data_IF_779553864528
#
_entry.id   IF_779553864528
#
_cell.length_a   1.000
_cell.length_b   1.000
_cell.length_c   1.000
_cell.angle_alpha   90.00
_cell.angle_beta   90.00
_cell.angle_gamma   90.00
#
_symmetry.space_group_name_H-M   'P 1'
#
loop_
_entity.id
_entity.type
_entity.pdbx_description
1 polymer ?
#
# COMPACT_ATOMS: atom_id res chain seq x y z
N UNK A 1 -3.28 -21.76 -0.51
CA UNK A 1 -2.79 -21.15 0.84
C UNK A 1 -1.53 -22.23 1.47
N UNK A 2 -0.80 -21.30 2.04
CA UNK A 2 0.50 -21.62 2.51
C UNK A 2 0.51 -22.93 3.71
N UNK A 3 0.65 -23.77 3.19
CA UNK A 3 0.87 -24.98 4.53
C UNK A 3 1.52 -24.77 5.79
N UNK A 4 0.76 -24.55 6.93
CA UNK A 4 1.69 -24.32 8.16
C UNK A 4 2.85 -25.48 7.64
N UNK A 5 4.13 -25.15 8.48
CA UNK A 5 5.41 -25.86 8.98
C UNK A 5 4.86 -26.22 10.66
N UNK A 6 5.43 -27.57 11.07
CA UNK A 6 5.00 -27.42 12.56
C UNK A 6 6.50 -27.47 12.87
N UNK A 7 6.82 -26.80 13.71
CA UNK A 7 7.94 -26.26 14.53
C UNK A 7 7.25 -25.84 15.66
N UNK A 8 7.78 -27.18 16.37
CA UNK A 8 7.42 -27.53 18.07
C UNK A 8 8.60 -27.35 19.02
N UNK A 9 9.23 -26.50 18.93
CA UNK A 9 10.08 -26.40 20.33
C UNK A 9 11.65 -27.15 19.46
N UNK A 10 12.81 -26.89 20.06
CA UNK A 10 14.12 -27.45 19.71
C UNK A 10 14.43 -28.63 20.41
N UNK A 11 14.43 -29.85 18.98
CA UNK A 11 15.11 -31.26 19.47
C UNK A 11 13.86 -32.36 19.20
N UNK A 12 12.42 -31.77 18.88
CA UNK A 12 11.76 -32.59 18.16
C UNK A 12 11.58 -33.14 16.94
N UNK A 13 11.75 -34.18 16.59
CA UNK A 13 11.42 -34.92 15.29
C UNK A 13 10.05 -35.25 14.81
N UNK A 14 9.62 -34.49 13.66
CA UNK A 14 8.64 -34.89 12.74
C UNK A 14 8.44 -35.15 11.73
N UNK A 15 7.32 -35.65 11.72
CA UNK A 15 6.85 -36.66 10.33
C UNK A 15 6.43 -36.48 9.42
N UNK A 16 6.93 -36.06 7.95
CA UNK A 16 6.77 -35.08 6.81
C UNK A 16 5.98 -36.57 6.04
N UNK A 17 4.15 -36.80 5.21
CA UNK A 17 4.42 -37.47 4.49
C UNK A 17 3.04 -36.67 3.23
N UNK A 18 3.71 -36.91 2.19
CA UNK A 18 3.07 -36.37 1.15
C UNK A 18 2.85 -37.40 0.23
N UNK A 19 0.98 -37.41 -0.49
CA UNK A 19 0.45 -38.85 -0.96
C UNK A 19 0.01 -38.12 -1.90
N UNK A 20 0.84 -38.07 -3.21
CA UNK A 20 0.31 -38.12 -4.68
C UNK A 20 -0.15 -38.72 -5.11
N UNK A 21 -1.66 -38.51 -5.78
CA UNK A 21 -2.16 -40.03 -6.72
C UNK A 21 -2.34 -39.55 -7.67
N UNK A 22 -2.67 -40.31 -9.01
CA UNK A 22 -2.98 -40.22 -10.24
C UNK A 22 -4.09 -39.48 -10.60
N UNK A 23 -4.79 -39.58 -9.87
CA UNK A 23 -6.05 -38.61 -10.00
C UNK A 23 -5.71 -36.68 -9.89
N UNK A 24 -4.32 -36.41 -9.19
CA UNK A 24 -3.73 -35.43 -9.39
C UNK A 24 -4.42 -34.74 -7.72
N UNK A 25 -5.01 -35.64 -7.14
CA UNK A 25 -5.12 -35.88 -5.67
C UNK A 25 -3.92 -35.41 -4.95
N UNK A 26 -3.62 -34.52 -3.93
CA UNK A 26 -2.35 -34.35 -3.10
C UNK A 26 -3.17 -34.79 -1.38
N UNK A 27 -2.53 -35.72 -1.00
CA UNK A 27 -2.79 -35.58 0.93
C UNK A 27 -1.76 -35.00 1.61
N UNK A 28 -1.20 -34.26 2.63
CA UNK A 28 -0.40 -33.95 3.16
C UNK A 28 -0.47 -34.21 4.76
N UNK A 29 0.45 -34.97 5.34
CA UNK A 29 0.28 -35.45 6.47
C UNK A 29 1.39 -34.98 7.61
N UNK A 30 1.22 -34.63 8.37
CA UNK A 30 1.95 -34.52 9.67
C UNK A 30 1.99 -34.95 10.95
N UNK A 31 3.34 -35.75 11.51
CA UNK A 31 3.09 -37.11 12.43
C UNK A 31 1.89 -37.53 12.26
N UNK A 32 1.34 -38.17 11.31
CA UNK A 32 0.52 -38.78 10.96
C UNK A 32 -1.16 -38.22 11.18
N UNK A 33 -1.17 -36.85 11.28
CA UNK A 33 -2.20 -36.41 10.85
C UNK A 33 -2.60 -35.51 9.62
N UNK A 34 -3.39 -35.65 9.32
CA UNK A 34 -3.88 -35.14 7.53
C UNK A 34 -4.29 -33.54 7.93
N UNK A 35 -3.44 -32.59 7.42
CA UNK A 35 -3.43 -31.14 7.62
C UNK A 35 -3.80 -30.93 6.24
N UNK A 36 -3.76 -31.22 4.71
CA UNK A 36 -4.00 -31.35 3.45
C UNK A 36 -4.35 -31.89 2.80
N UNK A 37 -6.09 -31.83 1.84
CA UNK A 37 -6.34 -32.94 1.40
C UNK A 37 -7.10 -31.81 0.37
N UNK A 38 -6.90 -32.38 -0.96
CA UNK A 38 -6.54 -31.51 -2.19
C UNK A 38 -6.48 -31.71 -3.88
N UNK A 39 -6.87 -31.29 -4.35
CA UNK A 39 -6.40 -31.29 -5.68
C UNK A 39 -5.18 -30.26 -6.75
N UNK A 40 -3.94 -30.83 -6.57
CA UNK A 40 -2.89 -29.75 -6.95
C UNK A 40 -3.03 -28.99 -8.28
N UNK A 41 -3.82 -29.48 -9.10
CA UNK A 41 -4.11 -28.77 -10.28
C UNK A 41 -5.20 -27.31 -10.14
N UNK A 42 -5.80 -27.24 -9.04
CA UNK A 42 -6.42 -26.39 -8.70
C UNK A 42 -6.36 -25.55 -7.07
N UNK A 43 -5.32 -26.41 -6.62
CA UNK A 43 -4.66 -25.83 -5.01
C UNK A 43 -3.51 -25.22 -5.36
N UNK A 44 -3.15 -25.77 -6.30
CA UNK A 44 -1.33 -25.01 -6.18
C UNK A 44 -1.16 -24.36 -7.73
N UNK A 45 0.19 -23.35 -8.16
CA UNK A 45 0.04 -22.97 -9.47
C UNK A 45 1.27 -23.72 -10.00
N UNK A 46 0.53 -25.01 -10.22
CA UNK A 46 1.41 -26.14 -11.47
C UNK A 46 1.08 -25.93 -12.73
N UNK A 47 -0.24 -25.13 -12.93
CA UNK A 47 -0.57 -25.02 -14.46
C UNK A 47 -0.66 -23.41 -14.72
N UNK A 48 -0.82 -22.83 -15.81
CA UNK A 48 -0.99 -21.18 -15.94
C UNK A 48 -2.11 -21.57 -15.84
N UNK A 49 -2.47 -19.83 -15.31
CA UNK A 49 -3.35 -19.37 -14.81
C UNK A 49 -4.98 -19.29 -15.73
N UNK A 50 -6.30 -20.03 -15.33
CA UNK A 50 -7.33 -20.04 -16.41
C UNK A 50 -7.55 -18.78 -16.83
N UNK A 51 -7.63 -17.66 -16.47
CA UNK A 51 -8.06 -16.23 -16.66
C UNK A 51 -7.12 -15.72 -16.76
N UNK A 52 -6.26 -14.21 -17.37
CA UNK A 52 -5.53 -13.31 -17.32
C UNK A 52 -6.19 -12.16 -17.26
N UNK A 53 -5.60 -10.95 -16.50
CA UNK A 53 -5.82 -9.95 -17.35
C UNK A 53 -6.12 -9.49 -19.04
N UNK A 54 -7.28 -8.79 -19.36
CA UNK A 54 -6.88 -8.89 -20.84
C UNK A 54 -6.00 -7.18 -21.50
N UNK A 55 -5.12 -7.65 -21.52
CA UNK A 55 -3.70 -7.06 -22.31
C UNK A 55 -4.27 -5.32 -22.78
N UNK A 56 -5.67 -5.61 -23.50
CA UNK A 56 -6.58 -4.89 -24.15
C UNK A 56 -6.94 -4.35 -23.83
N UNK A 57 -7.85 -4.24 -22.49
CA UNK A 57 -8.82 -3.62 -21.60
C UNK A 57 -7.93 -2.43 -20.67
N UNK A 58 -8.28 -1.17 -21.31
CA UNK A 58 -7.49 -0.46 -20.21
C UNK A 58 -8.46 0.57 -19.76
N UNK A 59 -8.13 1.16 -18.30
CA UNK A 59 -8.51 1.92 -17.42
C UNK A 59 -9.04 3.09 -18.70
N UNK A 60 -10.45 3.85 -18.13
CA UNK A 60 -10.82 4.40 -18.69
C UNK A 60 -10.07 5.90 -18.46
N UNK A 61 -9.91 6.69 -19.17
CA UNK A 61 -9.51 8.37 -18.46
C UNK A 61 -10.53 8.73 -17.83
N UNK A 62 -11.33 8.50 -17.49
CA UNK A 62 -12.90 8.78 -16.67
C UNK A 62 -12.89 8.17 -15.30
N UNK A 63 -11.86 7.11 -15.51
CA UNK A 63 -11.67 6.52 -13.83
C UNK A 63 -10.50 6.98 -12.77
N UNK A 64 -10.67 7.65 -11.85
CA UNK A 64 -9.96 8.14 -10.72
C UNK A 64 -10.09 6.84 -10.05
N UNK A 65 -8.26 6.80 -9.17
CA UNK A 65 -7.95 6.05 -8.15
C UNK A 65 -8.09 6.86 -6.27
N UNK A 66 -8.17 8.51 -6.81
CA UNK A 66 -8.24 9.36 -5.67
C UNK A 66 -9.59 8.91 -5.38
N UNK A 67 -9.67 8.45 -4.04
CA UNK A 67 -10.71 8.48 -3.15
C UNK A 67 -11.59 9.40 -2.49
N UNK A 68 -10.40 10.37 -2.06
CA UNK A 68 -10.60 11.59 -1.21
C UNK A 68 -9.96 12.40 -2.10
N UNK A 69 -10.76 14.01 -2.26
CA UNK A 69 -9.80 14.59 -2.84
C UNK A 69 -10.01 16.12 -2.17
N UNK A 70 -9.72 17.19 -2.59
CA UNK A 70 -9.45 17.74 -1.70
C UNK A 70 -11.04 18.99 -1.66
N UNK A 71 -11.62 19.57 -0.70
CA UNK A 71 -12.74 20.51 -1.29
C UNK A 71 -12.74 21.21 -1.70
N UNK A 72 -13.06 21.59 -2.87
CA UNK A 72 -13.01 22.36 -3.89
C UNK A 72 -13.88 24.08 -3.32
N UNK A 73 -14.84 23.14 -2.05
CA UNK A 73 -15.56 24.64 -1.71
C UNK A 73 -14.53 25.18 0.40
N UNK A 74 -13.76 24.05 0.25
CA UNK A 74 -13.16 24.44 1.57
C UNK A 74 -11.67 25.68 0.98
N UNK A 75 -11.79 27.00 1.03
CA UNK A 75 -10.70 27.84 1.06
C UNK A 75 -9.99 28.45 2.72
N UNK A 76 -8.71 28.54 2.00
CA UNK A 76 -8.20 29.08 2.99
C UNK A 76 -8.43 30.35 3.65
N UNK A 77 -9.04 30.18 5.13
CA UNK A 77 -9.70 32.04 5.44
C UNK A 77 -8.59 32.88 4.93
N UNK A 78 -8.89 34.27 5.42
CA UNK A 78 -8.38 35.17 5.15
C UNK A 78 -7.53 35.35 6.33
N UNK A 79 -8.03 35.16 7.51
CA UNK A 79 -7.13 35.75 8.75
C UNK A 79 -6.30 34.00 9.24
N UNK A 80 -6.14 33.45 8.16
CA UNK A 80 -4.81 32.49 8.38
C UNK A 80 -3.77 32.58 8.08
N UNK A 81 -3.24 33.48 8.61
CA UNK A 81 -1.62 33.24 8.87
C UNK A 81 -0.68 32.16 8.92
N UNK A 82 0.17 32.37 7.67
CA UNK A 82 1.06 30.95 7.82
C UNK A 82 2.58 31.63 7.48
N UNK A 83 2.59 32.90 7.97
CA UNK A 83 3.97 33.22 8.52
C UNK A 83 4.49 33.32 10.11
N UNK A 84 5.24 32.58 10.44
CA UNK A 84 5.56 32.09 11.61
C UNK A 84 6.38 32.88 12.50
N UNK A 85 6.48 33.74 11.70
CA UNK A 85 7.71 34.66 12.47
C UNK A 85 7.68 36.16 12.26
N UNK A 86 7.15 37.18 12.51
CA UNK A 86 7.20 38.50 12.42
C UNK A 86 7.87 39.36 12.78
N UNK A 87 7.79 40.65 12.03
CA UNK A 87 9.16 41.63 12.74
C UNK A 87 8.64 42.37 13.94
N UNK A 88 9.30 42.54 15.38
CA UNK A 88 8.99 42.83 16.50
C UNK A 88 8.74 44.33 16.78
N UNK A 89 7.47 44.83 16.41
CA UNK A 89 7.19 46.54 16.31
C UNK A 89 7.48 47.21 17.47
N UNK A 90 7.54 46.24 19.05
CA UNK A 90 7.70 46.82 19.94
C UNK A 90 9.25 46.97 20.61
N UNK A 91 9.86 46.07 19.96
CA UNK A 91 11.38 45.84 20.24
C UNK A 91 12.08 47.68 20.15
N UNK A 92 12.47 48.30 20.71
CA UNK A 92 13.27 49.60 20.72
C UNK A 92 15.04 49.45 20.61
N UNK A 93 15.44 49.93 19.47
CA UNK A 93 17.14 50.04 19.90
C UNK A 93 17.73 50.36 21.00
N UNK A 94 18.46 49.67 21.40
CA UNK A 94 19.26 49.58 22.24
C UNK A 94 19.91 51.34 22.94
N UNK A 95 20.05 51.86 23.61
CA UNK A 95 20.24 53.00 24.18
C UNK A 95 21.71 53.56 24.17
N UNK A 96 22.46 51.99 23.91
CA UNK A 96 23.69 51.96 23.77
C UNK A 96 24.52 51.44 22.08
N UNK A 97 23.57 52.17 21.21
CA UNK A 97 23.96 50.98 19.87
C UNK A 97 24.08 51.92 18.98
N UNK A 98 25.41 52.06 17.84
CA UNK A 98 26.19 52.54 17.54
C UNK A 98 25.87 52.33 16.33
N UNK A 99 25.42 53.15 15.21
CA UNK A 99 25.09 52.94 13.76
C UNK A 99 26.45 52.77 12.65
N UNK A 100 27.46 53.53 13.22
CA UNK A 100 28.24 53.31 12.32
C UNK A 100 29.30 52.57 12.50
N UNK A 101 29.29 51.83 13.75
CA UNK A 101 30.46 50.74 14.67
C UNK A 101 29.41 49.56 14.29
N UNK A 102 28.29 49.22 14.70
CA UNK A 102 27.63 48.22 14.26
C UNK A 102 26.51 47.80 12.95
N UNK A 103 26.19 49.11 12.85
CA UNK A 103 25.55 49.06 11.21
C UNK A 103 24.39 49.63 11.80
N UNK A 104 23.37 50.03 11.08
CA UNK A 104 21.99 49.90 10.85
C UNK A 104 20.79 49.00 11.66
N UNK A 105 20.43 49.36 13.00
CA UNK A 105 19.56 48.46 13.87
C UNK A 105 18.40 47.74 13.05
N UNK A 106 18.07 46.56 13.03
CA UNK A 106 17.11 45.70 12.59
C UNK A 106 16.10 45.12 13.34
N UNK A 107 15.02 45.30 13.91
CA UNK A 107 13.97 45.07 14.72
C UNK A 107 14.68 43.45 14.85
N UNK A 108 14.41 42.78 16.16
CA UNK A 108 14.37 41.32 16.36
C UNK A 108 12.76 40.71 15.58
N UNK A 109 12.87 39.82 14.69
CA UNK A 109 12.09 38.64 14.54
C UNK A 109 11.46 38.09 15.68
N UNK A 110 9.69 37.78 16.05
CA UNK A 110 8.87 37.50 17.41
C UNK A 110 8.03 36.17 16.72
N UNK A 111 7.51 34.88 17.53
CA UNK A 111 6.98 34.69 17.04
C UNK A 111 5.63 34.53 16.86
N UNK A 112 5.09 34.76 15.96
CA UNK A 112 3.67 35.24 15.33
C UNK A 112 2.36 34.72 16.07
N UNK A 113 1.45 35.59 16.95
CA UNK A 113 0.71 34.96 17.49
C UNK A 113 -0.73 34.58 17.15
N UNK A 114 -0.82 35.04 15.63
CA UNK A 114 -1.78 34.62 14.46
C UNK A 114 -1.73 33.61 14.15
N UNK A 115 0.09 32.96 14.02
CA UNK A 115 0.08 31.61 13.17
C UNK A 115 -0.67 30.72 13.48
N UNK A 116 -1.47 30.20 12.92
CA UNK A 116 -2.18 28.91 12.86
C UNK A 116 -1.85 27.50 12.49
N UNK A 117 -0.92 27.48 12.05
CA UNK A 117 0.24 26.33 11.38
C UNK A 117 -0.16 26.22 10.13
N UNK A 118 0.28 25.16 9.25
CA UNK A 118 0.17 25.06 7.61
C UNK A 118 -1.61 25.06 7.68
N UNK A 119 -1.97 25.47 6.82
CA UNK A 119 -3.31 25.16 6.33
C UNK A 119 -3.59 24.07 5.45
N UNK A 120 -4.39 22.80 6.33
CA UNK A 120 -4.62 21.74 5.05
C UNK A 120 -6.34 21.89 4.97
N UNK A 121 -6.98 21.94 3.31
CA UNK A 121 -7.97 21.61 2.99
C UNK A 121 -8.85 20.94 4.14
N UNK A 122 -9.92 20.24 3.75
CA UNK A 122 -10.92 19.31 4.24
C UNK A 122 -10.74 18.53 2.65
N UNK A 123 -10.59 17.15 2.84
CA UNK A 123 -10.43 15.85 1.72
C UNK A 123 -12.13 15.35 1.86
N UNK A 124 -12.64 15.58 1.12
CA UNK A 124 -13.94 14.83 0.78
C UNK A 124 -14.45 13.54 0.09
N UNK A 125 -14.96 12.87 0.33
CA UNK A 125 -14.93 11.87 -0.65
C UNK A 125 -15.27 11.91 -2.34
N UNK A 126 -14.19 11.54 -3.09
CA UNK A 126 -14.48 12.01 -4.69
C UNK A 126 -15.69 10.86 -5.11
N UNK A 127 -17.22 11.79 -5.62
CA UNK A 127 -17.94 11.24 -6.08
C UNK A 127 -17.81 10.53 -7.34
N UNK A 128 -16.66 11.07 -8.26
CA UNK A 128 -15.95 10.49 -9.13
C UNK A 128 -15.34 9.06 -9.16
N UNK A 129 -14.85 8.62 -7.88
CA UNK A 129 -14.64 7.43 -7.66
C UNK A 129 -14.97 6.01 -7.56
N UNK A 130 -14.84 5.47 -8.81
CA UNK A 130 -15.41 3.75 -9.23
C UNK A 130 -14.73 2.62 -8.32
N UNK A 131 -13.62 2.80 -7.48
CA UNK A 131 -13.32 1.89 -6.83
C UNK A 131 -11.95 1.41 -7.31
N UNK A 132 -11.03 0.91 -7.47
CA UNK A 132 -9.98 0.59 -7.98
C UNK A 132 -10.20 -0.17 -9.09
N UNK A 133 -9.64 0.45 -9.93
CA UNK A 133 -9.82 0.01 -11.83
C UNK A 133 -8.98 -1.66 -11.73
N UNK A 134 -9.78 -2.74 -11.99
CA UNK A 134 -9.36 -4.11 -12.49
C UNK A 134 -9.51 -4.42 -14.26
N UNK A 135 -8.62 -4.59 -14.73
CA UNK A 135 -8.84 -5.09 -15.88
C UNK A 135 -9.82 -6.44 -16.32
N UNK A 136 -10.72 -6.34 -17.18
CA UNK A 136 -11.51 -7.35 -17.44
C UNK A 136 -10.96 -9.02 -17.54
N UNK A 137 -11.27 -10.00 -16.92
CA UNK A 137 -10.71 -11.39 -17.31
C UNK A 137 -11.07 -11.66 -18.14
N UNK A 138 -9.53 -12.23 -19.22
CA UNK A 138 -10.25 -13.54 -20.45
C UNK A 138 -9.64 -14.76 -20.12
N UNK A 139 -10.10 -15.68 -20.97
CA UNK A 139 -9.64 -16.75 -20.82
C UNK A 139 -8.05 -16.87 -21.21
N UNK A 140 -7.42 -17.29 -20.85
CA UNK A 140 -6.15 -17.69 -21.17
C UNK A 140 -5.54 -18.33 -22.28
N UNK A 141 -5.18 -17.90 -23.42
CA UNK A 141 -4.80 -18.38 -24.23
C UNK A 141 -3.64 -19.65 -24.16
N UNK A 142 -2.62 -19.43 -23.10
CA UNK A 142 -1.76 -20.32 -22.79
C UNK A 142 -2.34 -21.41 -21.81
N UNK A 143 -3.05 -21.60 -21.40
CA UNK A 143 -3.73 -22.39 -20.37
C UNK A 143 -3.78 -23.49 -21.23
N UNK A 144 -3.38 -24.77 -20.63
CA UNK A 144 -3.73 -26.50 -20.97
C UNK A 144 -3.98 -26.88 -19.60
N UNK A 145 -4.92 -27.50 -19.73
CA UNK A 145 -5.34 -28.86 -18.93
C UNK A 145 -4.32 -29.67 -18.78
N UNK A 146 -3.37 -29.94 -18.30
CA UNK A 146 -2.60 -31.55 -17.85
C UNK A 146 -3.32 -31.90 -17.28
N UNK A 147 -3.90 -33.24 -16.97
CA UNK A 147 -4.04 -34.44 -16.69
C UNK A 147 -2.97 -35.30 -15.74
N UNK A 148 -1.74 -35.05 -16.51
CA UNK A 148 -0.38 -35.83 -16.08
C UNK A 148 0.38 -34.85 -15.03
N UNK A 149 -0.04 -33.84 -14.41
CA UNK A 149 0.71 -33.12 -13.60
C UNK A 149 1.49 -34.45 -12.32
N UNK A 150 0.52 -35.07 -12.30
CA UNK A 150 0.94 -35.79 -10.94
C UNK A 150 2.48 -36.83 -11.75
N UNK A 151 2.87 -36.85 -12.92
CA UNK A 151 3.96 -37.67 -12.90
C UNK A 151 4.90 -36.82 -13.36
N UNK A 152 5.76 -37.40 -12.90
CA UNK A 152 7.32 -37.00 -12.46
C UNK A 152 7.86 -37.99 -13.57
N UNK A 153 8.91 -36.79 -14.72
CA UNK A 153 9.47 -37.55 -16.03
C UNK A 153 10.61 -38.87 -15.31
N UNK A 154 11.20 -38.68 -14.37
CA UNK A 154 12.15 -39.98 -13.90
C UNK A 154 12.15 -39.80 -12.20
N UNK A 155 12.37 -41.12 -11.33
CA UNK A 155 12.82 -40.91 -10.10
C UNK A 155 14.17 -41.58 -10.41
#
# INVERSE_FOLDING_TARGET
SDLAYKQEGEGTSHLYRMVLKPDNTVRVEIDEEKIYEGSIKEDWEVLKPKEIPDPADKKPDDWTDESMIDDPEDKKPDDWVEEKRIVDTDAKKPDDWDDEEDGEWEAPMKDNPAYKGEWYGKRISNPAYKGFWEAKKIANPEYEDDDTVYKYAEF
#
